data_IF_606011295433
#
_entry.id   IF_606011295433
#
_cell.length_a   1.000
_cell.length_b   1.000
_cell.length_c   1.000
_cell.angle_alpha   90.00
_cell.angle_beta   90.00
_cell.angle_gamma   90.00
#
_symmetry.space_group_name_H-M   'P 1'
#
loop_
_entity.id
_entity.type
_entity.pdbx_description
1 polymer ?
#
# COMPACT_ATOMS: atom_id res chain seq x y z
N UNK A 1 -5.13 -47.06 -17.02
CA UNK A 1 -4.08 -45.92 -16.35
C UNK A 1 -3.97 -44.91 -17.51
N UNK A 2 -4.40 -44.79 -17.87
CA UNK A 2 -4.72 -42.55 -18.75
C UNK A 2 -4.86 -41.74 -17.78
N UNK A 3 -5.93 -42.33 -17.17
CA UNK A 3 -7.08 -41.81 -15.92
C UNK A 3 -6.27 -41.39 -14.65
N UNK A 4 -5.37 -41.91 -14.33
CA UNK A 4 -4.15 -41.47 -13.41
C UNK A 4 -3.73 -40.93 -13.25
N UNK A 5 -3.21 -40.54 -14.61
CA UNK A 5 -2.54 -39.56 -15.57
C UNK A 5 -2.66 -38.47 -15.15
N UNK A 6 -4.50 -37.96 -15.58
CA UNK A 6 -4.64 -36.98 -15.28
C UNK A 6 -5.21 -36.62 -14.05
N UNK A 7 -5.37 -37.42 -12.90
CA UNK A 7 -5.42 -37.23 -11.81
C UNK A 7 -4.73 -36.28 -10.83
N UNK A 8 -3.00 -37.09 -11.61
CA UNK A 8 -1.72 -36.42 -10.60
C UNK A 8 -1.62 -34.79 -11.13
N UNK A 9 -2.19 -34.62 -12.49
CA UNK A 9 -1.94 -33.35 -13.16
C UNK A 9 -2.95 -32.51 -12.31
N UNK A 10 -4.12 -32.88 -11.98
CA UNK A 10 -5.07 -32.18 -11.44
C UNK A 10 -4.38 -31.85 -10.05
N UNK A 11 -4.33 -32.98 -9.24
CA UNK A 11 -3.61 -32.52 -8.20
C UNK A 11 -2.59 -31.38 -8.25
N UNK A 12 -1.64 -31.59 -9.11
CA UNK A 12 0.12 -30.63 -8.80
C UNK A 12 -0.45 -29.09 -9.65
N UNK A 13 -2.14 -28.94 -10.19
CA UNK A 13 -2.68 -27.88 -10.12
C UNK A 13 -3.38 -27.28 -9.37
N UNK A 14 -4.00 -27.90 -7.95
CA UNK A 14 -4.34 -27.75 -7.05
C UNK A 14 -3.59 -27.36 -5.85
N UNK A 15 -2.41 -27.37 -5.79
CA UNK A 15 -0.89 -26.90 -5.25
C UNK A 15 -1.64 -25.33 -4.92
N UNK A 16 -1.63 -24.73 -3.75
CA UNK A 16 -1.95 -23.92 -3.45
C UNK A 16 -0.43 -23.16 -3.61
N UNK A 17 -0.90 -21.82 -4.35
CA UNK A 17 0.48 -21.11 -4.28
C UNK A 17 0.30 -20.54 -3.13
N UNK A 18 2.42 -20.12 -2.09
CA UNK A 18 2.08 -19.80 -0.94
C UNK A 18 1.73 -18.94 -0.76
N UNK A 19 0.09 -18.67 -0.01
CA UNK A 19 -0.47 -17.87 0.49
C UNK A 19 0.86 -16.73 1.37
N UNK A 20 1.41 -15.69 0.92
CA UNK A 20 2.00 -15.37 1.68
C UNK A 20 1.00 -13.96 2.64
N UNK A 21 0.73 -14.31 3.33
CA UNK A 21 -0.17 -13.18 4.08
C UNK A 21 0.53 -12.08 4.96
N UNK A 22 1.20 -11.10 3.82
CA UNK A 22 2.08 -10.54 4.22
C UNK A 22 1.32 -9.11 4.73
N UNK A 23 1.86 -9.11 5.68
CA UNK A 23 1.56 -7.34 6.36
C UNK A 23 2.65 -6.83 6.43
N UNK A 24 2.60 -5.45 5.88
CA UNK A 24 3.15 -4.21 5.75
C UNK A 24 3.10 -3.27 6.84
N UNK A 25 3.98 -2.96 8.10
CA UNK A 25 4.05 -2.23 8.88
C UNK A 25 4.53 -0.98 8.27
N UNK A 26 4.14 -0.30 7.75
CA UNK A 26 4.31 1.14 7.33
C UNK A 26 5.21 2.16 8.23
N UNK A 27 5.15 2.06 9.56
CA UNK A 27 5.98 2.16 10.45
C UNK A 27 7.37 2.00 10.32
N UNK A 28 7.59 0.72 9.75
CA UNK A 28 8.93 0.30 9.57
C UNK A 28 9.53 0.84 8.40
N UNK A 29 8.59 2.01 7.72
CA UNK A 29 9.04 1.84 6.39
C UNK A 29 9.66 3.56 6.20
N UNK A 30 10.93 3.78 5.88
CA UNK A 30 11.30 5.14 5.28
C UNK A 30 10.87 5.88 4.12
N UNK A 31 11.11 6.73 4.10
CA UNK A 31 10.84 7.71 2.88
C UNK A 31 11.39 7.19 1.70
N UNK A 32 12.86 6.64 1.82
CA UNK A 32 13.23 5.91 0.44
C UNK A 32 12.62 5.27 0.09
N UNK A 33 11.87 4.13 0.94
CA UNK A 33 11.79 2.81 0.82
C UNK A 33 10.59 2.81 0.49
N UNK A 34 9.39 3.76 0.47
CA UNK A 34 8.13 3.74 0.03
C UNK A 34 8.44 4.21 -1.44
N UNK A 35 9.49 5.05 -1.96
CA UNK A 35 9.14 5.14 -3.71
C UNK A 35 9.71 3.97 -4.52
N UNK A 36 10.45 2.59 -3.82
CA UNK A 36 10.77 1.41 -4.12
C UNK A 36 9.08 0.62 -4.58
N UNK A 37 8.21 1.17 -4.15
CA UNK A 37 7.17 0.20 -4.52
C UNK A 37 6.72 0.87 -5.99
N UNK A 38 6.28 -0.48 -6.88
CA UNK A 38 5.42 -0.58 -7.67
C UNK A 38 4.05 0.81 -7.80
N UNK A 39 3.60 1.17 -8.93
CA UNK A 39 2.59 1.91 -8.88
C UNK A 39 1.31 1.23 -8.40
N UNK A 40 1.10 0.25 -8.15
CA UNK A 40 -0.24 -0.26 -8.13
C UNK A 40 -0.20 -0.32 -6.55
N UNK A 41 1.00 -1.26 -6.21
CA UNK A 41 1.23 -0.97 -4.69
C UNK A 41 1.28 0.43 -3.65
N UNK A 42 1.94 1.32 -4.48
CA UNK A 42 2.00 2.79 -4.09
C UNK A 42 0.48 3.38 -3.97
N UNK A 43 -0.25 2.99 -4.88
CA UNK A 43 -1.44 3.03 -5.20
C UNK A 43 -2.28 3.38 -3.51
N UNK A 44 -2.13 1.78 -3.69
CA UNK A 44 -2.52 1.22 -2.40
C UNK A 44 -2.14 1.94 -0.98
N UNK A 45 -1.39 1.87 -0.57
CA UNK A 45 -0.48 2.64 0.14
C UNK A 45 -1.29 4.18 0.56
N UNK A 46 -1.29 4.79 -0.28
CA UNK A 46 -1.60 6.04 -0.82
C UNK A 46 -3.31 6.11 0.02
N UNK A 47 -4.01 4.85 -1.41
CA UNK A 47 -5.27 5.17 -0.36
C UNK A 47 -4.94 4.73 1.08
N UNK A 48 -4.50 3.73 1.42
CA UNK A 48 -4.97 3.45 2.66
C UNK A 48 -4.66 4.96 4.00
N UNK A 49 -3.31 5.65 3.17
CA UNK A 49 -3.05 6.78 3.96
C UNK A 49 -4.08 7.54 4.32
N UNK A 50 -4.74 7.70 3.14
CA UNK A 50 -6.09 8.99 3.41
C UNK A 50 -7.23 8.41 4.24
N UNK A 51 -7.35 7.07 4.10
CA UNK A 51 -8.40 6.61 4.77
C UNK A 51 -8.22 6.38 6.50
N UNK A 52 -6.78 6.14 6.28
CA UNK A 52 -6.04 6.43 8.18
C UNK A 52 -6.38 7.31 9.28
N UNK A 53 -6.37 8.48 8.27
CA UNK A 53 -6.01 9.65 8.40
C UNK A 53 -7.38 10.42 8.47
N UNK A 54 -8.44 9.98 7.86
CA UNK A 54 -9.58 10.86 7.90
C UNK A 54 -10.30 10.31 9.44
N UNK A 55 -11.06 10.92 9.50
CA UNK A 55 -12.21 11.85 10.52
C UNK A 55 -13.12 10.19 10.59
N UNK A 56 -13.08 9.89 11.88
CA UNK A 56 -14.06 8.74 11.87
C UNK A 56 -15.61 8.65 12.01
N UNK A 57 -15.83 10.30 11.80
CA UNK A 57 -17.33 10.54 10.83
C UNK A 57 -17.16 11.32 9.73
N UNK A 58 -15.92 10.84 8.91
CA UNK A 58 -16.35 11.64 7.29
C UNK A 58 -17.24 11.01 6.80
N UNK A 59 -17.40 12.27 5.87
CA UNK A 59 -18.29 11.78 4.90
C UNK A 59 -17.56 10.14 3.95
N UNK A 60 -18.58 9.36 3.31
CA UNK A 60 -18.12 8.66 2.26
C UNK A 60 -18.02 9.16 1.20
N UNK A 61 -17.59 9.93 1.14
CA UNK A 61 -16.94 10.92 -0.22
C UNK A 61 -15.27 10.72 -0.54
N UNK A 62 -15.38 10.28 -1.78
CA UNK A 62 -13.86 10.28 -2.46
C UNK A 62 -13.62 11.48 -3.17
N UNK A 63 -12.66 12.41 -2.72
CA UNK A 63 -12.03 13.05 -3.13
C UNK A 63 -10.99 12.71 -4.14
N UNK A 64 -10.82 12.96 -5.09
CA UNK A 64 -9.66 12.50 -6.09
C UNK A 64 -8.42 13.56 -6.02
N UNK A 65 -9.43 14.69 -6.19
CA UNK A 65 -8.55 15.78 -6.23
C UNK A 65 -7.38 16.04 -4.93
N UNK A 66 -8.13 16.13 -3.89
CA UNK A 66 -7.52 16.33 -2.39
C UNK A 66 -6.21 14.96 -2.35
N UNK A 67 -6.95 13.98 -2.79
CA UNK A 67 -5.86 12.57 -2.60
C UNK A 67 -4.59 12.58 -3.60
N UNK A 68 -4.86 13.42 -4.86
CA UNK A 68 -3.80 13.42 -5.61
C UNK A 68 -2.63 14.56 -5.45
N UNK A 69 -3.31 15.69 -4.42
CA UNK A 69 -2.37 16.95 -3.63
C UNK A 69 -1.76 16.20 -2.45
N UNK A 70 -2.59 15.32 -1.87
CA UNK A 70 -1.82 14.78 -0.71
C UNK A 70 -0.60 14.14 -0.86
N UNK A 71 -1.13 13.32 -2.23
CA UNK A 71 0.32 12.35 -2.52
C UNK A 71 1.57 12.79 -3.31
N UNK A 72 1.59 14.02 -3.90
CA UNK A 72 1.71 14.82 -4.31
C UNK A 72 3.29 15.67 -3.12
N UNK A 73 2.30 15.95 -2.29
CA UNK A 73 2.95 16.39 -1.29
C UNK A 73 4.14 15.72 -0.14
N UNK A 74 3.35 14.36 -0.02
CA UNK A 74 3.92 13.34 0.15
C UNK A 74 5.15 12.95 -0.04
N UNK A 75 5.46 13.06 -1.80
CA UNK A 75 6.27 12.07 -2.55
C UNK A 75 7.10 13.60 -2.17
N UNK A 76 6.88 15.24 -2.26
CA UNK A 76 8.02 16.04 -2.08
C UNK A 76 8.71 16.02 -1.14
N UNK A 77 8.29 16.26 0.45
CA UNK A 77 8.34 15.70 1.46
C UNK A 77 9.14 14.58 1.86
N UNK A 78 9.07 13.51 1.03
CA UNK A 78 10.10 12.27 1.02
C UNK A 78 10.87 12.14 0.49
N UNK A 79 10.76 12.82 -0.89
CA UNK A 79 12.10 13.66 -1.49
C UNK A 79 13.16 13.93 -0.87
N UNK A 80 12.68 15.06 -0.18
CA UNK A 80 13.35 16.11 0.44
C UNK A 80 14.37 15.41 1.90
N UNK A 81 13.70 14.31 2.53
CA UNK A 81 13.70 13.36 3.58
C UNK A 81 13.78 12.39 3.77
N UNK A 82 14.76 11.65 2.50
CA UNK A 82 14.88 10.06 2.41
C UNK A 82 15.10 9.13 3.48
N UNK A 83 15.53 9.82 4.73
CA UNK A 83 16.03 9.03 5.52
C UNK A 83 14.87 9.03 6.92
N UNK A 84 13.91 9.38 6.70
CA UNK A 84 12.83 9.56 7.94
C UNK A 84 11.25 8.65 7.81
N UNK A 85 11.03 8.34 8.54
CA UNK A 85 9.79 7.23 8.60
C UNK A 85 8.68 8.07 7.74
N UNK A 86 8.42 7.12 6.76
CA UNK A 86 7.23 7.14 5.93
C UNK A 86 5.58 7.63 6.62
N UNK A 87 5.81 7.37 7.87
CA UNK A 87 4.28 7.38 9.09
C UNK A 87 5.06 9.22 9.02
N UNK A 88 5.88 9.16 9.64
CA UNK A 88 6.27 10.42 10.01
C UNK A 88 6.24 11.85 9.05
N UNK A 89 6.59 11.35 7.76
CA UNK A 89 6.25 11.98 6.92
C UNK A 89 4.46 12.28 6.47
N UNK A 90 4.06 11.30 6.96
CA UNK A 90 2.58 11.32 6.52
C UNK A 90 1.81 12.31 7.43
N UNK A 91 2.15 12.06 8.96
CA UNK A 91 1.34 12.88 9.64
C UNK A 91 1.86 14.48 9.64
N UNK A 92 2.55 14.78 8.49
CA UNK A 92 3.11 16.43 8.31
C UNK A 92 2.16 16.58 6.82
N UNK A 93 1.62 15.51 6.60
CA UNK A 93 0.99 15.94 4.80
C UNK A 93 -0.58 15.72 5.49
N UNK A 94 -0.73 14.68 5.98
CA UNK A 94 -2.24 14.05 6.10
C UNK A 94 -2.71 14.87 7.44
N UNK A 95 -1.79 14.79 8.51
CA UNK A 95 -2.69 14.88 10.10
C UNK A 95 -2.59 16.79 10.19
N UNK A 96 -2.28 17.40 9.37
CA UNK A 96 -2.59 19.18 8.85
C UNK A 96 -4.01 19.47 9.44
N UNK A 97 -5.27 18.44 9.42
CA UNK A 97 -6.34 19.34 9.88
C UNK A 97 -6.53 19.21 11.12
#
# INVERSE_FOLDING_TARGET
MKRLWILLIAAAMLTPLPARAEKLDLSTITCKKFFDYNKENLALLLTWLEGYYSADDADPVIDFEKMAGNARELGEFCGKNPTIGVITAAEKVYGKD
#
